data_IF_195485881290
#
_entry.id   IF_195485881290
#
_cell.length_a   1.000
_cell.length_b   1.000
_cell.length_c   1.000
_cell.angle_alpha   90.00
_cell.angle_beta   90.00
_cell.angle_gamma   90.00
#
_symmetry.space_group_name_H-M   'P 1'
#
loop_
_entity.id
_entity.type
_entity.pdbx_description
1 polymer ?
#
# COMPACT_ATOMS: atom_id res chain seq x y z
N UNK A 1 23.69 -6.75 24.63
CA UNK A 1 22.77 -7.95 24.22
C UNK A 1 21.91 -7.88 23.23
N UNK A 2 21.90 -8.65 21.93
CA UNK A 2 21.41 -8.92 21.12
C UNK A 2 19.50 -8.33 21.42
N UNK A 3 18.93 -7.30 20.40
CA UNK A 3 17.55 -6.62 21.08
C UNK A 3 16.95 -8.02 20.28
N UNK A 4 15.77 -8.28 21.28
CA UNK A 4 14.66 -9.76 21.34
C UNK A 4 13.99 -9.14 20.25
N UNK A 5 13.30 -9.42 19.05
CA UNK A 5 12.81 -8.94 17.63
C UNK A 5 11.51 -10.21 18.25
N UNK A 6 10.28 -9.05 17.95
CA UNK A 6 9.34 -9.81 17.96
C UNK A 6 8.95 -10.91 17.22
N UNK A 7 8.23 -12.07 17.19
CA UNK A 7 8.20 -13.34 16.12
C UNK A 7 6.29 -13.30 15.87
N UNK A 8 6.10 -13.53 15.04
CA UNK A 8 4.73 -14.05 14.38
C UNK A 8 4.57 -15.77 15.33
N UNK A 9 3.48 -15.44 15.98
CA UNK A 9 2.93 -16.90 16.51
C UNK A 9 2.90 -18.02 15.94
N UNK A 10 3.59 -19.07 16.04
CA UNK A 10 4.21 -20.34 15.14
C UNK A 10 2.95 -21.33 15.32
N UNK A 11 2.53 -21.98 14.41
CA UNK A 11 1.82 -22.68 13.26
C UNK A 11 1.95 -24.15 14.19
N UNK A 12 3.12 -24.12 14.97
CA UNK A 12 3.44 -25.61 15.69
C UNK A 12 2.59 -25.52 16.99
N UNK A 13 2.86 -24.26 18.03
CA UNK A 13 2.28 -23.99 19.37
C UNK A 13 1.02 -23.71 19.16
N UNK A 14 0.29 -23.09 18.15
CA UNK A 14 -1.27 -22.73 18.20
C UNK A 14 -1.72 -22.80 16.78
N UNK A 15 -2.73 -23.71 16.63
CA UNK A 15 -3.27 -23.58 15.42
C UNK A 15 -3.43 -22.28 14.48
N UNK A 16 -3.21 -21.95 13.11
CA UNK A 16 -3.41 -20.97 12.81
C UNK A 16 -4.54 -20.33 12.88
N UNK A 17 -5.97 -21.18 12.96
CA UNK A 17 -7.23 -21.00 12.97
C UNK A 17 -7.70 -20.38 14.71
N UNK A 18 -7.04 -20.37 14.98
CA UNK A 18 -6.69 -19.62 16.80
C UNK A 18 -5.79 -18.91 16.69
N UNK A 19 -6.35 -17.89 18.12
CA UNK A 19 -5.76 -16.78 18.57
C UNK A 19 -5.86 -15.71 18.30
N UNK A 20 -5.96 -14.48 18.35
CA UNK A 20 -5.94 -13.11 18.39
C UNK A 20 -5.82 -13.29 17.02
N UNK A 21 -6.13 -12.18 16.01
CA UNK A 21 -6.69 -12.19 14.49
C UNK A 21 -5.56 -10.71 14.08
N UNK A 22 -4.30 -10.30 14.58
CA UNK A 22 -3.85 -9.74 14.57
C UNK A 22 -2.86 -9.75 13.39
N UNK A 23 -2.44 -8.87 12.15
CA UNK A 23 -1.39 -9.19 11.13
C UNK A 23 -0.24 -9.40 11.13
N UNK A 24 -0.63 -10.70 10.38
CA UNK A 24 0.66 -11.66 10.82
C UNK A 24 0.50 -12.91 12.27
N UNK A 25 -0.07 -12.45 12.89
CA UNK A 25 -0.02 -13.14 13.93
C UNK A 25 0.83 -12.63 14.94
N UNK A 26 1.46 -11.25 15.07
CA UNK A 26 2.29 -10.41 15.24
C UNK A 26 1.86 -10.02 16.80
N UNK A 27 2.72 -9.59 17.72
CA UNK A 27 2.37 -8.73 19.07
C UNK A 27 1.54 -7.32 18.69
N UNK A 28 0.31 -6.60 19.69
CA UNK A 28 0.18 -5.73 19.13
C UNK A 28 0.67 -4.71 20.30
N UNK A 29 0.83 -3.46 19.69
CA UNK A 29 1.57 -2.33 20.79
C UNK A 29 0.64 -0.72 20.68
N UNK A 30 0.16 0.25 21.05
CA UNK A 30 -0.11 1.12 21.03
C UNK A 30 0.20 2.05 20.23
N UNK A 31 1.65 2.19 19.92
CA UNK A 31 1.87 2.92 19.12
C UNK A 31 3.66 2.60 18.67
N UNK A 32 4.00 2.88 17.58
CA UNK A 32 5.53 2.36 16.60
C UNK A 32 6.34 3.04 18.02
N UNK A 33 6.94 3.15 18.88
CA UNK A 33 7.77 3.23 20.16
C UNK A 33 9.05 2.00 19.91
N UNK A 34 10.00 2.11 19.39
CA UNK A 34 10.79 1.49 19.31
C UNK A 34 10.69 -0.46 18.46
N UNK A 35 10.07 0.25 17.64
CA UNK A 35 9.61 -0.80 16.18
C UNK A 35 10.58 0.26 14.89
N UNK A 36 11.20 -0.64 14.06
CA UNK A 36 11.59 -0.28 12.79
C UNK A 36 10.58 -0.18 11.72
N UNK A 37 9.34 -0.92 11.42
CA UNK A 37 8.44 -0.75 10.83
C UNK A 37 7.06 -1.20 12.00
N UNK A 38 6.02 -0.70 11.33
CA UNK A 38 4.93 -0.85 12.13
C UNK A 38 3.56 -1.20 10.78
N UNK A 39 2.38 -2.26 11.45
CA UNK A 39 1.73 -2.41 10.65
C UNK A 39 0.31 -1.77 11.12
N UNK A 40 -0.47 -0.59 10.60
CA UNK A 40 -1.28 0.15 10.84
C UNK A 40 -2.26 -0.29 9.91
N UNK A 41 -4.20 -0.13 10.20
CA UNK A 41 -5.27 0.00 9.39
C UNK A 41 -5.75 1.78 9.43
N UNK A 42 -6.21 1.52 8.14
CA UNK A 42 -7.16 2.94 8.17
C UNK A 42 -8.81 2.60 7.30
N UNK A 43 -9.96 2.20 8.14
CA UNK A 43 -10.65 1.53 7.74
C UNK A 43 -12.04 2.84 7.18
N UNK A 44 -11.36 3.45 6.69
CA UNK A 44 -12.17 4.68 5.79
C UNK A 44 -12.80 4.55 4.18
N UNK A 45 -13.69 4.58 4.10
CA UNK A 45 -14.20 4.47 2.82
C UNK A 45 -15.31 5.58 2.04
N UNK A 46 -15.69 6.50 3.08
CA UNK A 46 -16.84 7.59 3.00
C UNK A 46 -15.95 8.84 1.65
N UNK A 47 -15.11 8.36 0.95
CA UNK A 47 -14.49 8.92 0.06
C UNK A 47 -14.63 8.72 -1.70
N UNK A 48 -15.35 6.98 -0.88
CA UNK A 48 -15.74 5.84 -2.49
C UNK A 48 -16.58 6.87 -3.37
N UNK A 49 -16.74 6.85 -4.44
CA UNK A 49 -17.81 7.12 -5.67
C UNK A 49 -18.85 6.36 -5.72
N UNK A 50 -18.20 5.05 -5.53
CA UNK A 50 -19.11 3.90 -6.51
C UNK A 50 -19.81 2.86 -5.89
N UNK A 51 -18.93 1.95 -5.36
CA UNK A 51 -19.22 0.26 -4.34
C UNK A 51 -18.08 0.73 -2.84
N UNK A 52 -18.68 1.08 -1.96
CA UNK A 52 -18.01 0.95 -0.73
C UNK A 52 -18.10 -0.27 0.12
N UNK A 53 -17.07 -0.16 1.48
CA UNK A 53 -16.96 -1.44 1.57
C UNK A 53 -15.81 -1.44 1.82
N UNK A 54 -14.35 -1.43 1.87
CA UNK A 54 -12.92 -0.84 1.86
C UNK A 54 -12.75 -0.86 3.34
N UNK A 55 -13.67 0.08 4.14
CA UNK A 55 -13.94 0.03 5.52
C UNK A 55 -13.84 -1.16 6.33
N UNK A 56 -14.21 -2.50 5.88
CA UNK A 56 -13.80 -3.70 5.95
C UNK A 56 -12.57 -4.42 6.17
N UNK A 57 -11.55 -3.67 4.87
CA UNK A 57 -10.55 -4.31 4.54
C UNK A 57 -9.32 -4.65 5.53
N UNK A 58 -9.30 -3.87 6.39
CA UNK A 58 -7.72 -3.83 7.42
C UNK A 58 -8.27 -5.31 7.89
N UNK A 59 -9.80 -5.11 8.59
CA UNK A 59 -10.08 -6.35 9.33
C UNK A 59 -9.71 -8.09 8.42
N UNK A 60 -10.20 -7.99 7.55
CA UNK A 60 -10.53 -9.06 6.49
C UNK A 60 -8.56 -9.74 6.06
N UNK A 61 -8.04 -8.69 5.57
CA UNK A 61 -6.61 -8.95 5.67
C UNK A 61 -5.71 -9.74 6.60
N UNK A 62 -6.36 -9.03 8.27
CA UNK A 62 -5.59 -9.62 9.32
C UNK A 62 -6.68 -10.93 9.77
N UNK A 63 -7.54 -10.91 8.77
CA UNK A 63 -7.79 -12.40 9.28
C UNK A 63 -7.15 -13.46 8.31
N UNK A 64 -7.09 -12.66 7.19
CA UNK A 64 -6.40 -14.06 6.08
C UNK A 64 -4.61 -14.20 6.37
N UNK A 65 -4.43 -13.16 6.86
CA UNK A 65 -2.84 -12.97 7.19
C UNK A 65 -2.26 -14.02 7.84
N UNK A 66 -3.16 -14.80 8.49
CA UNK A 66 -3.07 -15.95 9.35
C UNK A 66 -2.43 -17.15 8.61
N UNK A 67 -2.56 -17.55 7.25
CA UNK A 67 -2.01 -18.28 6.67
C UNK A 67 -0.26 -18.21 6.48
N UNK A 68 0.05 -16.65 6.42
CA UNK A 68 1.63 -16.53 5.72
C UNK A 68 2.45 -17.00 7.29
N UNK A 69 4.10 -17.14 6.19
CA UNK A 69 5.18 -17.70 7.11
C UNK A 69 6.42 -16.51 6.89
N UNK A 70 6.76 -16.86 8.49
CA UNK A 70 7.99 -15.44 8.37
C UNK A 70 9.39 -15.17 7.65
N UNK A 71 9.34 -16.40 6.62
CA UNK A 71 10.40 -16.72 5.79
C UNK A 71 10.44 -16.99 4.25
N UNK A 72 10.82 -16.13 2.99
CA UNK A 72 10.07 -15.84 1.93
C UNK A 72 11.31 -16.77 1.62
N UNK A 73 10.44 -17.69 1.34
CA UNK A 73 11.48 -19.14 0.20
C UNK A 73 12.15 -19.00 -1.01
N UNK A 74 11.38 -17.87 -1.98
CA UNK A 74 11.81 -17.35 -3.01
C UNK A 74 13.42 -16.56 -3.17
N UNK A 75 12.94 -14.95 -2.53
CA UNK A 75 13.67 -14.41 -2.09
C UNK A 75 14.86 -14.41 -0.98
N UNK A 76 14.52 -15.78 0.18
CA UNK A 76 15.36 -15.69 0.99
C UNK A 76 15.49 -14.60 2.32
N UNK A 77 14.29 -13.64 1.87
CA UNK A 77 13.86 -12.34 2.75
C UNK A 77 13.65 -12.95 4.23
N UNK A 78 14.52 -12.80 5.56
CA UNK A 78 13.67 -12.81 6.86
C UNK A 78 13.47 -11.76 7.62
N UNK A 79 12.24 -10.82 7.70
CA UNK A 79 11.89 -9.40 7.84
C UNK A 79 12.19 -9.71 9.59
N UNK A 80 11.42 -10.64 10.14
CA UNK A 80 11.31 -11.18 11.80
C UNK A 80 12.65 -11.01 12.24
N UNK A 81 13.67 -11.47 11.63
CA UNK A 81 14.96 -11.62 11.90
C UNK A 81 15.91 -10.44 12.05
N UNK A 82 15.30 -9.40 10.89
CA UNK A 82 16.12 -8.42 11.01
C UNK A 82 15.21 -6.70 11.86
N UNK A 83 13.97 -7.09 11.46
CA UNK A 83 13.56 -5.98 11.89
C UNK A 83 12.51 -6.09 13.34
N UNK A 84 12.27 -5.24 14.26
CA UNK A 84 10.62 -4.96 15.24
C UNK A 84 10.10 -4.73 14.53
N UNK A 85 9.27 -5.56 14.23
CA UNK A 85 7.80 -4.96 13.71
C UNK A 85 6.53 -5.58 14.65
N UNK A 86 5.71 -4.92 14.52
CA UNK A 86 4.35 -5.33 15.28
C UNK A 86 2.86 -4.62 15.16
N UNK A 87 1.74 -5.35 14.98
CA UNK A 87 0.28 -4.78 14.41
C UNK A 87 0.06 -3.40 15.95
N UNK A 88 -0.07 -2.33 15.23
CA UNK A 88 -0.69 -1.23 15.79
C UNK A 88 -2.02 -0.46 15.71
N UNK A 89 -2.48 -1.84 15.04
CA UNK A 89 -4.04 -1.80 15.62
C UNK A 89 -4.44 -0.50 14.43
N UNK A 90 -5.58 0.21 14.61
CA UNK A 90 -6.54 1.10 13.47
C UNK A 90 -6.21 2.25 13.86
N UNK A 91 -6.16 3.29 13.08
CA UNK A 91 -6.34 5.05 12.63
C UNK A 91 -8.37 4.94 13.33
N UNK A 92 -8.14 5.73 14.74
CA UNK A 92 -9.74 6.24 14.83
C UNK A 92 -10.59 7.22 14.40
N UNK A 93 -10.64 7.05 12.76
CA UNK A 93 -11.17 7.52 11.79
C UNK A 93 -12.87 8.23 12.54
N UNK A 94 -13.34 9.18 11.46
CA UNK A 94 -14.83 9.74 11.82
C UNK A 94 -15.80 9.67 10.27
N UNK A 95 -16.24 8.48 10.55
CA UNK A 95 -17.35 8.25 9.38
C UNK A 95 -18.57 9.20 8.99
N UNK A 96 -18.11 10.26 9.95
CA UNK A 96 -19.54 11.42 8.99
C UNK A 96 -18.62 12.54 8.20
N UNK A 97 -17.43 12.70 8.67
CA UNK A 97 -16.68 13.73 8.40
C UNK A 97 -15.74 13.61 7.54
N UNK A 98 -15.47 13.15 6.23
CA UNK A 98 -14.15 13.12 5.23
C UNK A 98 -12.62 13.89 5.62
N UNK A 99 -13.26 15.22 5.77
CA UNK A 99 -12.23 16.61 6.05
C UNK A 99 -11.66 16.32 6.80
N UNK A 100 -12.34 15.61 7.80
CA UNK A 100 -11.85 15.82 9.52
C UNK A 100 -11.12 14.29 9.43
N UNK A 101 -11.13 13.10 9.11
CA UNK A 101 -10.32 12.07 8.30
C UNK A 101 -8.89 12.46 8.12
N UNK A 102 -8.90 13.77 6.94
CA UNK A 102 -7.34 13.89 6.76
C UNK A 102 -6.29 14.73 7.96
N UNK A 103 -6.98 15.49 8.61
CA UNK A 103 -6.52 15.81 9.94
C UNK A 103 -6.19 14.59 10.21
N UNK A 104 -7.26 13.38 11.11
CA UNK A 104 -6.75 12.94 11.99
C UNK A 104 -5.89 11.60 11.58
N UNK A 105 -5.77 11.36 9.97
CA UNK A 105 -4.58 10.24 9.44
C UNK A 105 -3.71 11.21 9.04
N UNK A 106 -3.18 12.43 9.06
CA UNK A 106 -1.93 12.85 9.26
C UNK A 106 -1.24 13.10 10.57
N UNK A 107 -1.91 13.15 11.46
CA UNK A 107 -2.09 13.51 12.59
C UNK A 107 -1.46 12.21 13.55
N UNK A 108 -2.24 11.40 12.98
CA UNK A 108 -2.15 9.67 13.85
C UNK A 108 -0.69 9.47 13.18
N UNK A 109 -0.23 9.56 11.96
CA UNK A 109 1.09 9.31 11.05
C UNK A 109 2.50 9.71 11.87
N UNK A 110 1.49 11.14 11.88
CA UNK A 110 3.13 11.79 12.50
C UNK A 110 3.56 11.47 13.69
N UNK A 111 2.53 11.28 14.97
CA UNK A 111 2.49 11.60 16.08
C UNK A 111 2.94 9.88 16.56
N UNK A 112 2.58 9.03 16.16
CA UNK A 112 2.51 7.49 16.88
C UNK A 112 3.58 6.83 15.86
N UNK A 113 3.66 7.29 14.75
CA UNK A 113 4.97 6.48 13.84
C UNK A 113 5.79 6.89 13.59
N UNK A 114 5.70 8.23 12.53
CA UNK A 114 6.92 8.91 11.84
C UNK A 114 7.71 9.11 13.26
N UNK A 115 7.33 9.95 14.24
CA UNK A 115 7.89 10.74 15.57
C UNK A 115 8.57 9.30 16.40
N UNK A 116 8.59 8.12 15.69
CA UNK A 116 9.52 6.99 16.76
C UNK A 116 10.16 6.52 15.70
N UNK A 117 10.40 6.81 13.90
CA UNK A 117 11.40 6.43 13.43
C UNK A 117 10.68 5.36 12.52
N UNK A 118 9.77 4.87 12.55
CA UNK A 118 9.28 3.40 11.82
C UNK A 118 8.65 3.46 10.60
N UNK A 119 8.80 3.02 9.56
CA UNK A 119 8.19 2.83 8.27
C UNK A 119 6.77 2.33 8.39
N UNK A 120 5.90 2.71 8.38
CA UNK A 120 4.36 2.62 8.01
C UNK A 120 4.18 1.50 7.19
N UNK A 121 2.98 0.63 7.52
CA UNK A 121 2.54 -0.61 6.84
C UNK A 121 1.25 -0.46 6.94
N UNK A 122 0.71 0.13 6.00
CA UNK A 122 -0.73 0.52 6.08
C UNK A 122 -1.68 -0.22 4.91
N UNK A 123 -2.47 -0.90 5.95
CA UNK A 123 -3.72 -2.09 5.34
C UNK A 123 -4.90 -0.97 5.25
N UNK A 124 -5.18 -0.94 4.22
CA UNK A 124 -6.20 0.44 3.61
C UNK A 124 -7.46 0.63 4.18
N UNK A 125 -7.87 1.42 3.54
CA UNK A 125 -9.96 1.68 3.14
C UNK A 125 -9.78 2.02 1.59
N UNK A 126 -10.12 2.98 1.48
CA UNK A 126 -10.46 3.64 -0.31
C UNK A 126 -8.70 4.48 -0.39
N UNK A 127 -8.90 4.62 -1.57
CA UNK A 127 -7.38 5.12 -1.92
C UNK A 127 -7.07 6.98 -1.62
N UNK A 128 -8.39 7.56 -0.89
CA UNK A 128 -8.09 9.01 -0.33
C UNK A 128 -7.06 8.83 0.93
N UNK A 129 -7.16 7.81 1.68
CA UNK A 129 -5.84 7.47 2.98
C UNK A 129 -4.76 7.85 2.42
N UNK A 130 -4.15 7.27 1.49
CA UNK A 130 -2.86 7.88 0.89
C UNK A 130 -2.55 8.99 1.40
N UNK A 131 -3.38 10.42 0.56
CA UNK A 131 -3.25 12.02 0.71
C UNK A 131 -2.82 11.89 1.88
N UNK A 132 -3.42 12.19 2.91
CA UNK A 132 -3.24 12.64 4.73
C UNK A 132 -2.32 11.67 4.83
N UNK A 133 -1.51 10.70 4.37
CA UNK A 133 -0.53 9.37 4.96
C UNK A 133 0.53 10.37 4.36
N UNK A 134 1.12 10.80 3.06
CA UNK A 134 1.81 11.70 2.45
C UNK A 134 2.02 12.53 2.34
N UNK A 135 1.47 13.57 3.28
CA UNK A 135 1.14 14.62 4.40
C UNK A 135 2.25 14.44 5.38
N UNK A 136 2.29 13.61 5.63
CA UNK A 136 2.71 13.35 7.66
C UNK A 136 4.00 12.90 7.20
N UNK A 137 4.05 11.94 5.62
CA UNK A 137 5.73 11.39 5.01
C UNK A 137 6.62 12.67 5.18
N UNK A 138 5.80 13.92 4.09
CA UNK A 138 6.68 14.81 3.93
C UNK A 138 6.79 15.96 4.59
N UNK A 139 6.40 15.94 6.27
CA UNK A 139 7.11 16.55 7.38
C UNK A 139 8.54 16.22 8.01
N UNK A 140 8.77 14.98 7.65
CA UNK A 140 10.12 13.86 7.94
C UNK A 140 10.93 13.90 6.86
N UNK A 141 10.52 13.74 5.73
CA UNK A 141 11.33 13.09 4.71
C UNK A 141 11.44 14.27 3.48
N UNK A 142 10.42 14.95 3.05
CA UNK A 142 10.47 16.25 2.09
C UNK A 142 9.47 15.14 1.10
N UNK A 143 9.59 16.02 -0.09
CA UNK A 143 8.94 15.18 -1.26
C UNK A 143 9.69 13.89 -1.63
N UNK A 144 8.76 12.82 -1.86
CA UNK A 144 8.70 11.61 -2.19
C UNK A 144 8.87 11.05 -3.34
N UNK A 145 9.85 9.63 -3.99
CA UNK A 145 9.37 9.57 -5.16
C UNK A 145 8.37 8.45 -5.30
N UNK A 146 7.29 8.29 -6.00
CA UNK A 146 6.25 7.48 -5.96
C UNK A 146 6.02 6.24 -6.97
N UNK A 147 5.88 4.58 -6.42
CA UNK A 147 6.04 3.77 -7.26
C UNK A 147 4.47 3.27 -7.13
N UNK A 148 3.53 3.32 -7.78
CA UNK A 148 2.29 3.33 -7.66
C UNK A 148 1.67 2.08 -8.76
N UNK A 149 1.19 1.53 -8.14
CA UNK A 149 -0.07 -0.01 -8.93
C UNK A 149 -1.19 0.29 -8.78
N UNK A 150 -1.69 -0.10 -9.78
CA UNK A 150 -3.35 1.00 -10.08
C UNK A 150 -3.99 0.60 -11.39
N UNK A 151 -5.25 0.82 -11.44
CA UNK A 151 -5.66 0.47 -12.55
C UNK A 151 -6.25 2.04 -13.09
N UNK A 152 -6.36 2.72 -12.48
CA UNK A 152 -6.60 4.67 -12.53
C UNK A 152 -5.64 5.27 -12.12
N UNK A 153 -5.54 6.40 -12.96
CA UNK A 153 -4.49 7.32 -12.37
C UNK A 153 -4.62 8.24 -11.30
N UNK A 154 -5.92 8.46 -10.72
CA UNK A 154 -6.09 9.10 -9.58
C UNK A 154 -5.95 10.48 -9.34
N UNK A 155 -6.17 11.02 -10.52
CA UNK A 155 -5.53 12.61 -10.28
C UNK A 155 -6.61 13.45 -11.13
N UNK A 156 -8.09 12.95 -10.64
CA UNK A 156 -9.24 13.79 -10.93
C UNK A 156 -9.03 15.16 -10.23
N UNK A 157 -9.39 16.44 -10.62
CA UNK A 157 -9.24 17.65 -9.85
C UNK A 157 -10.56 17.73 -8.79
N UNK A 158 -11.63 16.92 -9.95
CA UNK A 158 -13.12 16.81 -8.20
C UNK A 158 -13.62 15.93 -8.29
N UNK A 159 -14.55 15.29 -8.19
CA UNK A 159 -15.71 14.71 -7.89
C UNK A 159 -16.98 15.17 -7.62
N UNK A 160 -17.93 15.55 -7.99
CA UNK A 160 -19.26 16.12 -7.63
C UNK A 160 -18.96 17.63 -7.19
N UNK A 161 -18.01 17.91 -7.41
CA UNK A 161 -17.55 19.32 -7.18
C UNK A 161 -16.33 18.99 -5.97
N UNK A 162 -16.29 18.49 -4.86
CA UNK A 162 -15.45 17.94 -3.98
C UNK A 162 -14.05 17.49 -4.51
N UNK A 163 -13.03 18.31 -3.85
CA UNK A 163 -11.46 17.96 -4.33
C UNK A 163 -10.92 16.76 -3.65
N UNK A 164 -12.14 16.32 -2.38
CA UNK A 164 -10.98 15.03 -1.52
C UNK A 164 -12.04 13.58 -2.04
N UNK A 165 -11.84 13.09 -2.49
CA UNK A 165 -12.44 11.97 -3.07
C UNK A 165 -11.13 10.93 -3.63
N UNK A 166 -11.55 9.25 -3.58
CA UNK A 166 -10.83 8.22 -3.67
C UNK A 166 -9.90 8.66 -5.42
N UNK A 167 -10.46 8.91 -6.05
CA UNK A 167 -9.71 9.29 -7.32
C UNK A 167 -8.91 10.65 -7.86
N UNK A 168 -8.89 11.31 -6.59
CA UNK A 168 -8.62 12.49 -6.32
C UNK A 168 -6.67 12.21 -5.07
N UNK A 169 -6.30 12.07 -5.07
CA UNK A 169 -5.11 11.85 -4.11
C UNK A 169 -4.26 12.41 -4.45
N UNK A 170 -3.76 11.78 -6.04
CA UNK A 170 -2.07 12.18 -6.26
C UNK A 170 -1.99 13.20 -7.04
N UNK A 171 -3.26 14.05 -7.40
CA UNK A 171 -3.86 15.65 -7.62
C UNK A 171 -3.16 16.40 -6.99
N UNK A 172 -3.74 16.05 -5.58
CA UNK A 172 -3.48 16.89 -3.69
C UNK A 172 -2.60 16.55 -3.92
N UNK A 173 -1.50 15.38 -4.23
CA UNK A 173 -0.17 15.56 -3.64
C UNK A 173 0.60 15.97 -4.24
N UNK A 174 0.32 16.38 -6.26
CA UNK A 174 1.16 17.26 -6.66
C UNK A 174 1.17 18.47 -5.87
N UNK A 175 -0.36 19.12 -6.05
CA UNK A 175 -0.31 20.16 -5.72
C UNK A 175 0.49 20.78 -4.33
N UNK A 176 0.31 19.96 -3.31
CA UNK A 176 0.94 20.02 -1.89
C UNK A 176 2.31 20.21 -2.06
N UNK A 177 3.33 19.64 -3.13
CA UNK A 177 4.58 18.97 -3.33
C UNK A 177 4.62 17.98 -2.37
N UNK A 178 3.81 16.91 -2.68
CA UNK A 178 3.96 15.58 -1.34
C UNK A 178 4.68 14.61 -2.39
N UNK A 179 4.87 14.52 -3.42
CA UNK A 179 5.08 13.91 -4.11
C UNK A 179 6.35 14.50 -5.42
N UNK A 180 7.14 14.08 -5.72
CA UNK A 180 8.06 14.87 -6.83
C UNK A 180 7.52 13.74 -8.37
N UNK A 181 6.76 14.89 -9.35
CA UNK A 181 6.26 14.14 -10.48
C UNK A 181 7.52 13.29 -11.18
N UNK A 182 8.99 13.96 -10.91
CA UNK A 182 9.79 13.35 -12.14
C UNK A 182 10.09 12.16 -11.02
N UNK A 183 9.69 11.78 -10.33
CA UNK A 183 10.55 10.58 -9.27
C UNK A 183 9.03 9.64 -8.95
N UNK A 184 8.00 10.20 -9.99
CA UNK A 184 6.63 9.06 -9.61
C UNK A 184 6.32 8.33 -11.28
N UNK A 185 6.00 6.89 -10.67
CA UNK A 185 5.69 6.02 -11.93
C UNK A 185 4.79 5.56 -11.14
N UNK A 186 3.30 5.06 -12.50
CA UNK A 186 2.15 4.47 -11.97
C UNK A 186 2.05 3.41 -13.35
N UNK A 187 1.78 2.53 -12.74
CA UNK A 187 1.92 0.85 -13.62
C UNK A 187 0.43 0.30 -13.40
N UNK A 188 -0.04 -0.28 -14.74
CA UNK A 188 -1.51 -0.39 -14.97
C UNK A 188 -2.79 0.11 -15.24
N UNK A 189 -2.40 1.21 -15.28
CA UNK A 189 -3.61 2.13 -15.81
C UNK A 189 -4.33 1.34 -16.99
N UNK A 190 -5.36 1.53 -17.21
CA UNK A 190 -6.21 1.19 -18.18
C UNK A 190 -7.90 1.21 -17.93
N UNK A 191 -8.79 1.15 -19.14
CA UNK A 191 -9.98 0.87 -19.05
C UNK A 191 -10.44 2.11 -19.68
N UNK A 192 -11.76 2.89 -19.40
CA UNK A 192 -12.40 3.79 -19.99
C UNK A 192 -12.13 4.93 -19.71
N UNK A 193 -11.77 6.34 -20.17
CA UNK A 193 -11.99 7.53 -19.47
C UNK A 193 -12.77 8.17 -20.00
N UNK A 194 -12.81 9.72 -19.72
CA UNK A 194 -13.74 10.53 -19.89
C UNK A 194 -13.10 11.11 -21.28
N UNK A 195 -12.00 11.38 -21.27
CA UNK A 195 -11.64 12.06 -22.45
C UNK A 195 -9.83 11.82 -22.52
N UNK A 196 -9.03 11.60 -23.56
CA UNK A 196 -7.42 11.34 -24.39
C UNK A 196 -6.65 11.97 -23.38
N UNK A 197 -7.19 12.74 -22.53
CA UNK A 197 -6.24 13.88 -22.18
C UNK A 197 -6.10 13.49 -20.62
N UNK A 198 -6.74 12.23 -19.96
CA UNK A 198 -7.00 11.50 -18.89
C UNK A 198 -5.50 11.54 -18.52
N UNK A 199 -4.83 10.78 -19.45
CA UNK A 199 -3.25 10.64 -18.90
C UNK A 199 -2.44 11.36 -19.79
N UNK A 200 -2.69 12.73 -19.70
CA UNK A 200 -1.61 13.86 -20.58
C UNK A 200 -0.70 14.37 -19.04
N UNK A 201 -2.00 14.54 -18.38
CA UNK A 201 -1.82 15.53 -16.75
C UNK A 201 -0.66 14.96 -16.33
N UNK A 202 -0.89 13.97 -15.55
CA UNK A 202 0.35 13.22 -15.15
C UNK A 202 1.65 13.19 -15.94
N UNK A 203 1.56 13.15 -17.17
CA UNK A 203 2.92 12.65 -17.86
C UNK A 203 3.36 14.65 -17.83
N UNK A 204 2.78 15.64 -18.16
CA UNK A 204 2.82 16.83 -17.92
C UNK A 204 3.59 17.35 -16.25
N UNK A 205 3.23 16.77 -15.11
CA UNK A 205 3.67 16.36 -14.20
C UNK A 205 4.95 15.60 -14.09
N UNK A 206 5.61 15.12 -14.80
CA UNK A 206 6.67 14.38 -15.16
C UNK A 206 6.67 13.12 -14.86
N UNK A 207 5.10 12.13 -14.39
CA UNK A 207 4.85 10.96 -14.00
C UNK A 207 5.98 10.25 -15.23
N UNK A 208 6.05 8.83 -15.15
CA UNK A 208 5.94 7.75 -15.82
C UNK A 208 4.72 7.36 -15.83
N UNK A 209 3.75 6.79 -16.81
CA UNK A 209 2.49 6.45 -17.18
C UNK A 209 3.05 4.86 -17.62
N UNK A 210 2.68 3.95 -17.33
CA UNK A 210 2.99 2.38 -17.98
C UNK A 210 1.54 1.60 -17.68
N UNK A 211 1.02 2.08 -18.87
CA UNK A 211 -0.54 1.20 -19.09
C UNK A 211 -0.56 -0.30 -19.05
N UNK A 212 -1.59 -0.87 -19.02
CA UNK A 212 -1.96 -2.24 -18.71
C UNK A 212 -1.32 -3.10 -20.50
N UNK A 213 -1.69 -2.16 -21.56
CA UNK A 213 -0.96 -2.78 -23.05
C UNK A 213 0.38 -3.02 -22.61
N UNK A 214 1.21 -2.20 -21.94
CA UNK A 214 2.63 -2.29 -22.02
C UNK A 214 2.97 -3.57 -21.13
N UNK A 215 2.33 -4.33 -20.39
CA UNK A 215 2.63 -5.28 -19.73
C UNK A 215 1.73 -6.88 -20.02
N UNK A 216 1.06 -6.45 -20.90
CA UNK A 216 0.71 -7.78 -21.36
C UNK A 216 1.56 -8.87 -22.14
N UNK A 217 1.63 -10.04 -21.40
CA UNK A 217 2.65 -11.03 -22.69
C UNK A 217 3.97 -11.22 -22.28
N UNK A 218 4.46 -10.61 -21.05
CA UNK A 218 5.98 -10.93 -20.27
C UNK A 218 6.48 -10.34 -19.15
N UNK A 219 7.25 -10.67 -18.75
CA UNK A 219 7.74 -10.41 -17.13
C UNK A 219 8.01 -8.67 -17.07
N UNK A 220 8.00 -8.06 -15.84
CA UNK A 220 7.63 -6.62 -15.67
C UNK A 220 9.44 -6.49 -15.37
N UNK A 221 10.20 -7.80 -14.95
CA UNK A 221 11.39 -6.92 -14.53
C UNK A 221 12.35 -6.41 -15.12
N UNK A 222 12.49 -6.14 -16.37
CA UNK A 222 13.10 -5.35 -16.93
C UNK A 222 12.96 -3.73 -16.86
N UNK A 223 11.13 -3.69 -17.02
CA UNK A 223 10.23 -2.63 -16.49
C UNK A 223 11.23 -1.85 -15.22
N UNK A 224 10.79 -2.70 -14.10
CA UNK A 224 11.58 -2.21 -12.51
C UNK A 224 13.09 -1.82 -13.15
N UNK A 225 14.16 -2.36 -13.93
CA UNK A 225 15.01 -1.41 -13.73
C UNK A 225 15.13 0.02 -14.27
N UNK A 226 14.05 0.36 -14.80
CA UNK A 226 13.83 1.72 -15.42
C UNK A 226 13.09 2.52 -14.66
N UNK A 227 12.27 1.59 -13.52
CA UNK A 227 11.42 2.20 -12.16
C UNK A 227 12.54 2.69 -11.48
N UNK A 228 13.64 1.79 -11.34
CA UNK A 228 14.34 2.06 -10.23
C UNK A 228 15.52 3.57 -10.53
N UNK A 229 15.54 3.36 -11.82
CA UNK A 229 16.30 4.73 -12.32
C UNK A 229 15.39 6.38 -12.21
N UNK A 230 14.26 6.02 -12.59
CA UNK A 230 13.18 7.63 -12.45
C UNK A 230 13.06 7.50 -10.86
N UNK A 231 13.03 6.41 -9.88
CA UNK A 231 12.93 6.99 -8.52
C UNK A 231 14.10 7.16 -7.79
N UNK A 232 15.23 7.14 -8.45
CA UNK A 232 16.39 6.79 -7.75
C UNK A 232 16.63 7.88 -6.84
N UNK A 233 17.66 8.27 -5.76
CA UNK A 233 18.19 9.18 -5.45
C UNK A 233 17.61 10.24 -4.24
N UNK A 234 16.46 9.24 -3.45
CA UNK A 234 16.27 9.43 -2.29
C UNK A 234 15.17 8.77 -1.52
N UNK A 235 14.09 9.23 -0.52
CA UNK A 235 13.20 8.36 -0.14
C UNK A 235 12.13 8.37 -1.16
N UNK A 236 11.19 6.90 -0.95
CA UNK A 236 10.39 6.34 -2.35
C UNK A 236 9.02 6.07 -1.12
N UNK A 237 7.96 6.32 -1.58
CA UNK A 237 6.71 5.61 -1.12
C UNK A 237 6.30 4.34 -2.14
N UNK A 238 5.55 3.50 -1.39
CA UNK A 238 5.43 2.15 -2.51
C UNK A 238 3.73 2.28 -2.25
N UNK A 239 2.73 2.89 -3.18
CA UNK A 239 1.21 2.69 -3.36
C UNK A 239 1.28 1.58 -3.79
N UNK A 240 -0.13 0.40 -3.82
CA UNK A 240 -0.65 -0.10 -4.64
C UNK A 240 -2.33 -0.20 -4.03
N UNK A 241 -2.80 -0.27 -5.16
CA UNK A 241 -4.50 -0.68 -5.14
C UNK A 241 -4.31 -1.95 -5.17
N UNK A 242 -5.18 -2.83 -5.24
CA UNK A 242 -5.92 -4.08 -5.19
C UNK A 242 -5.70 -3.86 -6.49
N UNK A 243 -7.13 -3.31 -6.99
CA UNK A 243 -8.08 -3.55 -8.20
C UNK A 243 -6.81 -2.90 -9.63
N UNK A 244 -5.40 -2.53 -9.28
CA UNK A 244 -4.75 -2.74 -10.28
C UNK A 244 -4.28 -4.79 -11.20
N UNK A 245 -4.47 -5.16 -10.21
CA UNK A 245 -4.72 -6.69 -10.59
C UNK A 245 -6.20 -6.60 -11.63
N UNK A 246 -6.27 -8.18 -12.28
CA UNK A 246 -7.77 -8.27 -13.09
C UNK A 246 -8.39 -8.62 -11.88
N UNK A 247 -9.62 -8.47 -12.01
CA UNK A 247 -10.43 -8.51 -11.38
C UNK A 247 -10.86 -10.74 -11.10
N UNK A 248 -10.56 -11.16 -11.93
CA UNK A 248 -9.80 -12.85 -11.72
C UNK A 248 -8.94 -13.11 -10.23
N UNK A 249 -8.15 -11.80 -10.08
CA UNK A 249 -7.66 -12.56 -8.41
C UNK A 249 -7.25 -11.52 -7.58
N UNK A 250 -8.70 -10.42 -8.04
CA UNK A 250 -8.80 -9.34 -6.95
C UNK A 250 -10.54 -8.67 -7.24
N UNK A 251 -11.41 -10.05 -6.99
CA UNK A 251 -12.35 -9.54 -7.23
C UNK A 251 -13.24 -8.62 -5.97
N UNK A 252 -12.92 -8.67 -5.10
CA UNK A 252 -13.30 -7.90 -3.96
C UNK A 252 -12.63 -6.51 -3.95
N UNK A 253 -13.71 -5.54 -5.02
CA UNK A 253 -12.44 -4.54 -4.73
C UNK A 253 -14.02 -3.30 -5.46
N UNK A 254 -13.94 -2.21 -4.98
CA UNK A 254 -14.86 -0.90 -5.35
C UNK A 254 -15.03 -0.92 -6.61
N UNK A 255 -13.95 -0.23 -7.62
CA UNK A 255 -13.96 -0.21 -8.98
C UNK A 255 -12.96 -1.27 -9.97
N UNK A 256 -13.63 -2.29 -10.11
CA UNK A 256 -12.85 -3.68 -10.87
C UNK A 256 -12.42 -3.13 -12.46
N UNK A 257 -11.62 -3.01 -13.11
CA UNK A 257 -11.36 -3.09 -14.36
C UNK A 257 -10.08 -4.47 -15.00
N UNK A 258 -11.20 -5.10 -15.77
CA UNK A 258 -10.93 -5.85 -16.82
C UNK A 258 -9.29 -5.78 -17.54
N UNK A 259 -8.86 -6.86 -17.35
CA UNK A 259 -7.25 -7.15 -18.73
C UNK A 259 -6.28 -6.56 -17.21
N UNK A 260 -6.29 -6.87 -16.18
CA UNK A 260 -5.10 -6.11 -15.11
C UNK A 260 -4.15 -6.95 -15.25
N UNK A 261 -3.62 -6.49 -14.40
CA UNK A 261 -1.88 -7.38 -13.82
C UNK A 261 -2.16 -9.15 -13.56
N UNK A 262 -1.37 -9.82 -13.73
CA UNK A 262 -1.53 -10.96 -12.56
C UNK A 262 -0.63 -10.85 -11.30
N UNK A 263 -1.26 -11.52 -10.40
CA UNK A 263 -0.44 -11.42 -8.87
C UNK A 263 1.37 -11.85 -9.13
N UNK A 264 1.56 -12.53 -9.79
CA UNK A 264 2.84 -13.00 -10.63
C UNK A 264 3.36 -11.51 -11.13
N UNK A 265 2.85 -10.59 -11.78
CA UNK A 265 3.55 -9.48 -12.63
C UNK A 265 3.57 -8.44 -11.41
N UNK A 266 2.60 -8.44 -10.27
CA UNK A 266 2.77 -7.56 -9.33
C UNK A 266 3.75 -8.00 -8.71
N UNK A 267 4.26 -8.67 -7.66
CA UNK A 267 5.46 -9.49 -7.02
C UNK A 267 6.72 -9.10 -8.14
N UNK A 268 7.16 -9.02 -9.06
CA UNK A 268 7.84 -8.63 -9.94
C UNK A 268 8.14 -7.31 -9.26
N UNK A 269 6.85 -6.48 -9.62
CA UNK A 269 7.01 -5.09 -9.39
C UNK A 269 7.33 -4.93 -7.81
N UNK A 270 6.93 -5.56 -6.84
CA UNK A 270 7.30 -4.68 -5.27
C UNK A 270 8.30 -5.31 -5.04
N UNK A 271 9.30 -7.01 -5.53
CA UNK A 271 10.47 -7.46 -5.16
C UNK A 271 11.65 -6.57 -5.63
N UNK A 272 10.81 -5.90 -7.48
CA UNK A 272 11.79 -4.89 -7.70
C UNK A 272 12.26 -3.80 -7.33
N UNK A 273 11.59 -3.46 -6.16
CA UNK A 273 11.37 -2.11 -5.26
C UNK A 273 12.74 -2.40 -4.02
N UNK A 274 13.22 -3.74 -4.06
CA UNK A 274 14.45 -4.15 -2.99
C UNK A 274 15.46 -2.98 -3.47
N UNK A 275 16.02 -2.71 -2.51
CA UNK A 275 17.46 -1.62 -2.49
C UNK A 275 16.85 -0.50 -2.80
N UNK A 276 15.76 0.04 -2.94
CA UNK A 276 15.12 1.35 -2.52
C UNK A 276 14.83 1.76 -1.07
N UNK A 277 15.16 3.44 -0.69
CA UNK A 277 14.91 4.11 0.43
C UNK A 277 13.34 4.02 0.96
N UNK A 278 13.19 2.76 0.65
CA UNK A 278 11.66 3.03 1.18
C UNK A 278 10.91 3.16 2.66
N UNK A 279 10.11 4.35 2.52
CA UNK A 279 9.76 5.17 3.83
C UNK A 279 8.52 5.27 4.12
N UNK A 280 7.88 4.21 3.58
CA UNK A 280 6.43 3.95 3.41
C UNK A 280 5.52 3.10 2.77
N UNK A 281 4.48 2.51 2.99
CA UNK A 281 3.87 1.70 1.72
C UNK A 281 2.08 1.61 2.10
N UNK A 282 1.12 1.10 1.73
CA UNK A 282 0.15 1.06 1.65
C UNK A 282 -0.28 -0.13 0.28
N UNK A 283 -1.50 -1.06 0.92
CA UNK A 283 -2.01 -1.63 0.19
C UNK A 283 -3.81 -1.04 0.49
N UNK A 284 -4.48 -0.32 -0.76
CA UNK A 284 -5.68 -0.04 -0.76
C UNK A 284 -6.65 -0.56 -1.18
N UNK A 285 -8.42 0.01 -1.22
CA UNK A 285 -9.52 -0.90 -1.71
C UNK A 285 -9.70 -2.31 -1.69
N UNK A 286 -9.02 -3.08 -0.88
CA UNK A 286 -9.48 -4.46 -0.36
C UNK A 286 -11.16 -4.11 -0.11
N UNK A 287 -12.21 -4.25 -0.54
CA UNK A 287 -13.50 -4.43 -0.12
C UNK A 287 -14.44 -6.29 0.16
N UNK A 288 -14.35 -6.38 1.22
CA UNK A 288 -15.08 -7.35 1.73
C UNK A 288 -16.39 -8.09 1.44
N UNK A 289 -17.08 -6.76 1.34
CA UNK A 289 -18.72 -7.46 0.85
C UNK A 289 -18.51 -7.52 -0.77
N UNK A 290 -17.78 -7.76 -1.45
CA UNK A 290 -17.68 -7.99 -3.02
C UNK A 290 -16.37 -9.39 -3.09
N UNK A 291 -16.06 -10.04 -2.38
CA UNK A 291 -15.29 -11.10 -2.11
C UNK A 291 -15.11 -12.16 -1.03
N UNK A 292 -16.37 -12.88 -0.94
CA UNK A 292 -17.14 -13.53 0.28
C UNK A 292 -16.12 -14.56 0.74
N UNK A 293 -15.24 -14.88 -0.61
CA UNK A 293 -14.16 -16.05 -0.57
C UNK A 293 -12.89 -15.89 0.52
N UNK A 294 -12.84 -14.06 0.79
CA UNK A 294 -11.92 -13.55 1.09
C UNK A 294 -10.78 -14.07 0.57
N UNK A 295 -10.38 -14.55 -0.96
CA UNK A 295 -9.34 -14.47 -1.71
C UNK A 295 -8.65 -13.15 -1.48
N UNK A 296 -9.46 -12.39 -2.20
CA UNK A 296 -8.91 -10.86 -2.19
C UNK A 296 -8.11 -10.02 -1.14
N UNK A 297 -8.45 -10.17 -0.09
CA UNK A 297 -7.96 -10.27 1.65
C UNK A 297 -6.51 -11.21 1.91
N UNK A 298 -6.80 -12.08 1.15
CA UNK A 298 -5.33 -12.96 1.14
C UNK A 298 -4.06 -12.59 0.21
N UNK A 299 -4.74 -11.76 -1.21
CA UNK A 299 -3.75 -11.84 -2.00
C UNK A 299 -2.82 -10.38 -1.30
N UNK A 300 -3.90 -9.27 -0.55
CA UNK A 300 -3.33 -8.20 0.51
C UNK A 300 -2.55 -8.38 0.91
N UNK A 301 -3.09 -9.63 1.48
CA UNK A 301 -2.07 -10.05 2.84
C UNK A 301 -0.50 -10.34 2.72
N UNK A 302 -0.47 -11.21 1.01
CA UNK A 302 1.10 -11.64 0.59
C UNK A 302 1.55 -10.54 0.18
N UNK A 303 0.93 -9.51 -0.72
CA UNK A 303 1.57 -8.05 -0.92
C UNK A 303 1.86 -7.40 -0.20
N UNK A 304 1.51 -7.18 0.91
CA UNK A 304 1.74 -6.78 2.22
C UNK A 304 3.25 -7.53 2.86
N UNK A 305 2.86 -8.72 2.86
CA UNK A 305 4.40 -9.21 3.39
C UNK A 305 5.82 -9.41 2.21
N UNK A 306 5.17 -9.32 1.35
CA UNK A 306 6.57 -8.84 -0.04
C UNK A 306 6.90 -7.54 -0.07
N UNK A 307 6.02 -6.69 0.80
CA UNK A 307 6.30 -4.93 0.64
C UNK A 307 7.25 -5.02 2.12
N UNK A 308 6.94 -5.82 3.04
CA UNK A 308 7.96 -6.04 3.87
C UNK A 308 9.46 -6.86 3.77
N UNK A 309 9.49 -7.58 3.07
CA UNK A 309 10.55 -8.28 2.81
C UNK A 309 11.51 -7.29 1.55
N UNK A 310 10.83 -5.97 1.24
CA UNK A 310 11.92 -5.28 0.72
C UNK A 310 12.26 -4.23 1.66
N UNK A 311 11.84 -4.38 2.44
CA UNK A 311 11.96 -2.54 3.60
C UNK A 311 13.50 -2.81 3.73
N UNK A 312 14.14 -1.03 3.45
CA UNK A 312 15.98 -1.10 4.25
C UNK A 312 15.87 -2.20 5.43
N UNK A 313 17.22 -2.82 5.87
CA UNK A 313 17.54 -3.56 6.91
C UNK A 313 17.18 -5.13 6.95
N UNK A 314 16.35 -5.53 6.00
CA UNK A 314 15.85 -6.81 5.86
C UNK A 314 17.21 -7.90 5.17
N UNK A 315 17.03 -8.63 6.19
CA UNK A 315 18.30 -9.67 5.73
C UNK A 315 17.96 -10.64 4.71
N UNK A 316 18.78 -10.96 3.62
CA UNK A 316 18.38 -12.22 3.19
C UNK A 316 19.48 -13.07 3.19
N UNK A 317 19.28 -14.28 3.31
CA UNK A 317 19.88 -15.20 4.11
C UNK A 317 19.80 -16.82 3.73
N UNK A 318 20.51 -17.31 2.77
CA UNK A 318 20.72 -18.97 2.61
C UNK A 318 20.29 -20.02 3.58
#
# INVERSE_FOLDING_TARGET
MSRELNQPLGGNEMPRFGGPATMMRLPTQPDAAGLDAAFVGVPLDIGTSNRAGTRHGPRQIRAESCLLRPYNMATRAAPFDSLQVADIGDVAINTFHLPKCMDIITDFYRDNILAHGAVPMTLGGDHTITFPILRAIKEKHGPVGLVHIDAHADINDHQFGEPIAHGTPFRRCVEEGLIDGNRTVQIGLRGSGYAAEDFDWPREQGFRVVQAEECWYKSLKPLMEEVRKKVAGGPVYLSMDIDGLDPAFAPGTGTPEVGGLTTSQAMEVIRGCHGLDLVGCDLVEVSPPYDPSGNTALVGANMLFEMLCVLPGVQYRS
#
